data_IF_275965049172
#
_entry.id   IF_275965049172
#
_cell.length_a   1.000
_cell.length_b   1.000
_cell.length_c   1.000
_cell.angle_alpha   90.00
_cell.angle_beta   90.00
_cell.angle_gamma   90.00
#
_symmetry.space_group_name_H-M   'P 1'
#
loop_
_entity.id
_entity.type
_entity.pdbx_description
1 polymer ?
#
# COMPACT_ATOMS: atom_id res chain seq x y z
N UNK A 1 -16.04 11.57 12.44
CA UNK A 1 -14.98 11.45 11.60
C UNK A 1 -15.06 10.86 10.32
N UNK A 2 -14.19 11.16 9.18
CA UNK A 2 -13.65 10.30 7.81
C UNK A 2 -12.47 9.57 8.28
N UNK A 3 -12.14 8.69 7.59
CA UNK A 3 -11.20 7.93 7.55
C UNK A 3 -10.16 7.62 6.29
N UNK A 4 -8.95 8.11 6.81
CA UNK A 4 -7.84 7.63 5.73
C UNK A 4 -7.21 6.57 5.80
N UNK A 5 -7.23 5.07 5.57
CA UNK A 5 -6.80 4.24 6.05
C UNK A 5 -5.62 3.37 4.77
N UNK A 6 -4.46 3.72 5.28
CA UNK A 6 -3.45 2.97 4.42
C UNK A 6 -2.75 1.99 4.29
N UNK A 7 -2.92 0.90 3.51
CA UNK A 7 -2.01 -0.49 3.47
C UNK A 7 -0.70 -0.61 3.00
N UNK A 8 0.15 -0.38 3.34
CA UNK A 8 1.13 -0.47 3.00
C UNK A 8 2.31 -1.77 3.28
N UNK A 9 3.29 -1.52 2.47
CA UNK A 9 4.67 -3.15 2.54
C UNK A 9 4.24 -3.46 1.14
N UNK A 10 6.04 -4.18 1.33
CA UNK A 10 6.46 -4.72 0.08
C UNK A 10 5.70 -5.93 -0.79
N UNK A 11 6.55 -6.22 -1.54
CA UNK A 11 5.60 -7.32 -2.48
C UNK A 11 5.65 -9.05 -1.55
N UNK A 12 4.44 -9.37 -1.97
CA UNK A 12 4.46 -11.17 -1.48
C UNK A 12 3.90 -10.36 0.26
N UNK A 13 4.02 -9.21 0.63
CA UNK A 13 3.31 -9.14 2.15
C UNK A 13 2.03 -9.32 2.79
N UNK A 14 1.23 -9.28 1.34
CA UNK A 14 -0.40 -9.59 1.46
C UNK A 14 -0.73 -9.09 1.61
N UNK A 15 -0.73 -7.29 1.49
CA UNK A 15 -1.33 -6.16 1.73
C UNK A 15 -2.81 -6.28 1.19
N UNK A 16 -2.70 -6.29 0.06
CA UNK A 16 -4.04 -6.05 -0.59
C UNK A 16 -5.35 -6.94 0.12
N UNK A 17 -4.87 -8.66 -0.10
CA UNK A 17 -5.46 -9.59 0.84
C UNK A 17 -6.00 -9.46 2.01
N UNK A 18 -5.29 -8.87 2.76
CA UNK A 18 -5.51 -8.12 4.32
C UNK A 18 -6.70 -7.22 3.97
N UNK A 19 -6.58 -5.98 3.45
CA UNK A 19 -7.22 -4.64 3.43
C UNK A 19 -8.62 -5.33 2.57
N UNK A 20 -8.53 -6.09 1.47
CA UNK A 20 -9.75 -6.63 1.54
C UNK A 20 -11.05 -7.54 2.13
N UNK A 21 -10.11 -8.19 3.17
CA UNK A 21 -10.42 -8.97 3.91
C UNK A 21 -11.39 -7.98 5.11
N UNK A 22 -10.48 -7.10 5.13
CA UNK A 22 -11.12 -5.93 6.28
C UNK A 22 -12.34 -4.97 5.98
N UNK A 23 -11.72 -4.87 4.64
CA UNK A 23 -12.82 -3.50 4.19
C UNK A 23 -14.31 -3.78 4.39
N UNK A 24 -15.57 -4.63 3.69
CA UNK A 24 -16.54 -4.97 4.87
C UNK A 24 -16.63 -4.91 6.38
N UNK A 25 -15.96 -5.26 7.15
CA UNK A 25 -15.73 -5.16 8.68
C UNK A 25 -15.55 -3.86 8.97
N UNK A 26 -14.42 -3.16 8.05
CA UNK A 26 -14.20 -1.48 8.60
C UNK A 26 -15.96 -0.57 8.89
N UNK A 27 -16.70 -1.24 7.25
CA UNK A 27 -17.54 0.11 6.76
C UNK A 27 -18.90 -0.74 8.01
N UNK A 28 -18.97 -2.21 8.42
CA UNK A 28 -19.73 -2.20 9.69
C UNK A 28 -19.18 -1.43 10.57
N UNK A 29 -18.18 -1.81 11.54
CA UNK A 29 -17.85 -1.04 12.63
C UNK A 29 -18.10 0.36 12.38
N UNK A 30 -17.61 1.22 11.40
CA UNK A 30 -17.63 2.37 11.20
C UNK A 30 -18.66 3.13 11.21
N UNK A 31 -19.86 2.52 10.49
CA UNK A 31 -21.29 2.72 9.90
C UNK A 31 -20.99 3.92 8.68
N UNK A 32 -19.71 3.96 8.29
CA UNK A 32 -19.28 4.89 6.74
C UNK A 32 -18.99 4.30 6.05
N UNK A 33 -19.42 4.82 4.57
CA UNK A 33 -18.93 4.48 3.24
C UNK A 33 -17.54 4.61 3.14
N UNK A 34 -17.16 3.74 2.64
CA UNK A 34 -15.47 3.19 2.40
C UNK A 34 -15.56 3.29 0.65
N UNK A 35 -14.51 4.33 -0.25
CA UNK A 35 -13.66 3.59 -1.31
C UNK A 35 -12.31 2.74 -1.05
N UNK A 36 -12.34 2.04 -2.27
CA UNK A 36 -11.14 1.13 -2.62
C UNK A 36 -10.56 1.53 -3.15
N UNK A 37 -8.91 2.06 -3.15
CA UNK A 37 -8.11 2.53 -3.43
C UNK A 37 -6.75 1.53 -4.01
N UNK A 38 -6.66 0.70 -4.97
CA UNK A 38 -5.57 0.05 -4.79
C UNK A 38 -4.77 -0.10 -6.32
N UNK A 39 -3.23 0.57 -5.78
CA UNK A 39 -2.44 0.97 -7.00
C UNK A 39 -2.42 0.02 -8.13
N UNK A 40 -2.53 -1.51 -8.30
CA UNK A 40 -2.41 -2.07 -9.11
C UNK A 40 -3.71 -1.90 -9.72
N UNK A 41 -4.91 -2.19 -9.34
CA UNK A 41 -6.11 -2.19 -10.04
C UNK A 41 -6.24 -1.06 -10.76
N UNK A 42 -6.05 0.04 -10.42
CA UNK A 42 -6.16 1.39 -11.14
C UNK A 42 -4.96 1.96 -11.95
N UNK A 43 -3.94 1.66 -12.12
CA UNK A 43 -2.93 2.15 -12.72
C UNK A 43 -1.77 1.03 -13.15
N UNK A 44 -2.12 -0.63 -12.86
CA UNK A 44 -1.27 -1.52 -13.53
C UNK A 44 -1.34 -2.16 -15.23
N UNK A 45 -2.29 -1.54 -15.75
CA UNK A 45 -2.35 -1.68 -17.22
C UNK A 45 -2.15 -0.22 -17.75
N UNK A 46 -2.43 0.96 -17.31
CA UNK A 46 -2.07 2.34 -18.03
C UNK A 46 -0.54 2.18 -17.72
N UNK A 47 -0.06 1.51 -16.67
CA UNK A 47 1.71 1.75 -16.50
C UNK A 47 2.29 0.72 -17.20
N UNK A 48 1.43 -0.45 -17.50
CA UNK A 48 2.07 -1.40 -18.39
C UNK A 48 2.38 -0.96 -19.57
N UNK A 49 1.41 -0.36 -19.99
CA UNK A 49 0.86 0.18 -21.43
C UNK A 49 2.13 1.46 -21.64
N UNK A 50 1.92 2.18 -20.82
CA UNK A 50 3.18 3.38 -21.07
C UNK A 50 4.51 2.73 -20.66
N UNK A 51 4.72 2.02 -19.80
CA UNK A 51 6.39 1.70 -20.19
C UNK A 51 6.88 0.58 -20.99
N UNK A 52 6.06 -0.14 -21.40
CA UNK A 52 6.23 -0.93 -22.88
C UNK A 52 6.00 -0.14 -23.98
N UNK A 53 5.30 0.56 -24.05
CA UNK A 53 5.79 1.80 -25.20
C UNK A 53 7.03 2.64 -25.47
N UNK A 54 7.67 2.87 -23.69
CA UNK A 54 9.03 3.67 -23.55
C UNK A 54 9.97 2.39 -23.99
N UNK A 55 9.62 1.36 -23.61
CA UNK A 55 11.00 0.40 -23.29
C UNK A 55 11.30 -0.99 -24.09
N UNK A 56 9.98 -1.19 -24.22
CA UNK A 56 9.50 -2.61 -25.32
C UNK A 56 8.79 -3.11 -24.32
N UNK A 57 9.11 -3.27 -22.91
CA UNK A 57 8.93 -3.99 -21.46
C UNK A 57 7.73 -3.80 -20.94
N UNK A 58 6.29 -3.97 -21.31
CA UNK A 58 5.35 -3.73 -20.15
C UNK A 58 5.58 -4.17 -18.49
N UNK A 59 6.94 -5.12 -18.28
CA UNK A 59 6.83 -5.15 -16.93
C UNK A 59 7.86 -4.86 -15.79
N UNK A 60 8.32 -3.96 -17.12
CA UNK A 60 9.55 -3.28 -16.13
C UNK A 60 9.13 -1.90 -15.17
N UNK A 61 8.82 -2.42 -14.23
CA UNK A 61 8.36 -1.70 -12.68
C UNK A 61 9.30 -1.50 -11.90
N UNK A 62 10.79 -1.81 -12.25
CA UNK A 62 12.25 -1.44 -11.36
C UNK A 62 13.17 -0.51 -12.00
N UNK A 63 12.74 -0.16 -13.40
CA UNK A 63 13.78 0.71 -14.00
C UNK A 63 14.22 2.38 -13.30
N UNK A 64 14.93 2.95 -13.77
CA UNK A 64 15.00 4.24 -13.34
C UNK A 64 14.19 4.95 -13.87
N UNK A 65 13.83 4.43 -15.19
CA UNK A 65 12.65 5.43 -16.09
C UNK A 65 11.56 4.87 -15.56
N UNK A 66 10.90 4.31 -14.95
CA UNK A 66 9.72 3.98 -14.15
C UNK A 66 9.63 4.50 -13.16
N UNK A 67 10.62 4.08 -12.50
CA UNK A 67 10.66 5.00 -10.87
C UNK A 67 10.82 6.53 -11.00
N UNK A 68 11.18 7.14 -12.24
CA UNK A 68 11.46 8.38 -12.70
C UNK A 68 10.42 9.08 -12.86
N UNK A 69 9.82 8.49 -13.75
CA UNK A 69 8.32 9.06 -14.56
C UNK A 69 6.88 8.22 -14.32
N UNK A 70 6.92 7.36 -13.39
CA UNK A 70 5.78 6.96 -13.35
C UNK A 70 5.41 6.65 -11.85
N UNK A 71 6.13 6.23 -11.02
CA UNK A 71 5.89 5.59 -10.16
C UNK A 71 5.12 7.07 -9.64
N UNK A 72 5.89 7.86 -9.50
CA UNK A 72 5.46 9.32 -8.01
C UNK A 72 3.76 9.93 -8.98
N UNK A 73 3.83 9.66 -9.75
CA UNK A 73 2.32 10.05 -10.47
C UNK A 73 0.98 9.57 -10.53
N UNK A 74 1.51 8.08 -10.42
CA UNK A 74 0.73 6.30 -10.02
C UNK A 74 0.17 7.24 -7.98
N UNK A 75 0.85 7.08 -7.60
CA UNK A 75 0.95 7.38 -5.92
C UNK A 75 0.44 8.67 -5.63
N UNK A 76 0.72 9.67 -6.40
CA UNK A 76 0.22 11.18 -6.09
C UNK A 76 -1.51 10.87 -6.69
N UNK A 77 -1.74 10.28 -7.76
CA UNK A 77 -3.10 10.34 -8.08
C UNK A 77 -3.72 9.40 -7.13
N UNK A 78 -3.23 8.23 -6.68
CA UNK A 78 -3.73 7.83 -5.58
C UNK A 78 -4.37 8.31 -4.49
N UNK A 79 -3.76 9.47 -3.54
CA UNK A 79 -3.98 10.44 -2.70
C UNK A 79 -5.06 11.52 -3.04
N UNK A 80 -5.02 12.17 -4.37
CA UNK A 80 -6.03 12.68 -4.55
C UNK A 80 -7.30 12.42 -4.81
N UNK A 81 -7.36 10.99 -5.42
CA UNK A 81 -8.32 10.97 -5.70
C UNK A 81 -8.83 10.18 -3.83
N UNK A 82 -8.30 9.48 -3.29
CA UNK A 82 -8.59 9.78 -1.66
C UNK A 82 -9.15 11.07 -1.25
N UNK A 83 -8.33 12.24 -1.36
CA UNK A 83 -8.42 13.25 -0.67
C UNK A 83 -10.00 13.99 -1.69
N UNK A 84 -10.18 14.06 -2.85
CA UNK A 84 -11.65 14.39 -3.45
C UNK A 84 -12.77 13.20 -2.82
N UNK A 85 -12.01 12.09 -2.62
CA UNK A 85 -13.47 11.14 -1.94
C UNK A 85 -13.73 11.30 -0.18
N UNK A 86 -12.37 12.13 -0.06
CA UNK A 86 -12.88 12.60 1.72
C UNK A 86 -13.51 13.52 1.45
N UNK A 87 -13.55 14.58 0.74
CA UNK A 87 -14.08 15.76 0.66
C UNK A 87 -15.71 15.81 0.42
N UNK A 88 -16.20 14.72 -0.73
CA UNK A 88 -17.30 14.03 -0.46
C UNK A 88 -18.05 13.17 0.67
N UNK A 89 -17.39 13.45 1.71
CA UNK A 89 -17.63 12.27 2.69
C UNK A 89 -17.51 11.17 2.94
N UNK A 90 -16.82 10.72 1.76
CA UNK A 90 -16.57 8.95 1.65
C UNK A 90 -14.93 8.93 2.47
N UNK A 91 -14.97 7.71 2.91
CA UNK A 91 -13.70 7.70 3.78
C UNK A 91 -13.36 6.71 2.47
N UNK A 92 -11.47 6.28 2.61
CA UNK A 92 -10.90 5.82 2.02
C UNK A 92 -9.71 4.69 2.27
N UNK A 93 -9.89 3.56 2.02
CA UNK A 93 -8.87 2.75 1.88
C UNK A 93 -7.48 2.79 0.64
N UNK A 94 -6.39 3.04 1.16
CA UNK A 94 -5.44 3.42 0.12
C UNK A 94 -4.75 1.66 0.25
N UNK A 95 -4.16 1.62 -0.74
CA UNK A 95 -3.44 0.09 -0.74
C UNK A 95 -2.42 0.50 -2.07
N UNK A 96 -1.25 0.31 -1.41
CA UNK A 96 0.06 0.54 -2.28
C UNK A 96 1.66 0.05 -1.49
N UNK A 97 2.51 -0.41 -2.04
CA UNK A 97 3.65 -0.14 -1.28
C UNK A 97 4.16 1.14 -0.41
N UNK A 98 4.23 2.40 -0.97
CA UNK A 98 4.29 3.48 -0.57
C UNK A 98 5.89 3.58 0.66
N UNK A 99 6.66 2.65 0.56
CA UNK A 99 7.74 2.75 1.58
C UNK A 99 8.23 3.83 1.60
N UNK A 100 8.65 4.78 0.83
CA UNK A 100 9.21 5.99 0.41
C UNK A 100 8.30 7.21 1.32
N UNK A 101 7.05 7.07 1.12
CA UNK A 101 6.15 8.11 1.92
C UNK A 101 5.99 7.88 2.97
N UNK A 102 6.17 6.20 3.37
CA UNK A 102 6.10 6.26 4.81
C UNK A 102 7.12 6.63 5.28
N UNK A 103 8.63 6.15 4.78
CA UNK A 103 10.01 6.62 5.69
C UNK A 103 10.09 7.85 5.40
N UNK A 104 9.61 9.03 4.25
CA UNK A 104 10.02 10.61 4.39
C UNK A 104 8.57 11.17 5.40
N UNK A 105 7.70 10.50 5.74
CA UNK A 105 6.60 10.45 6.97
C UNK A 105 5.50 11.42 6.32
N UNK A 106 5.41 10.95 5.00
CA UNK A 106 4.35 12.14 4.16
C UNK A 106 2.92 11.60 4.04
N UNK A 107 2.78 10.46 4.77
CA UNK A 107 1.26 9.75 5.31
C UNK A 107 0.87 10.11 6.96
N UNK A 108 1.82 11.32 6.88
CA UNK A 108 0.64 11.69 8.50
C UNK A 108 1.52 13.30 8.06
N UNK A 109 1.78 13.79 7.44
CA UNK A 109 1.40 15.50 6.93
C UNK A 109 -0.13 15.40 6.05
N UNK A 110 -0.62 15.71 6.77
CA UNK A 110 -2.18 16.65 6.59
C UNK A 110 -1.95 17.44 5.22
N UNK A 111 -1.06 18.19 5.34
CA UNK A 111 -0.78 19.28 4.03
C UNK A 111 -0.59 18.64 2.46
N UNK A 112 0.28 17.49 2.71
CA UNK A 112 0.77 16.84 1.70
C UNK A 112 -0.44 15.78 1.07
N UNK A 113 -1.72 15.44 1.82
CA UNK A 113 -2.59 14.39 1.63
C UNK A 113 -3.54 15.44 0.90
N UNK A 114 -3.65 16.36 1.80
CA UNK A 114 -4.61 17.19 0.90
C UNK A 114 -5.78 17.55 1.70
N UNK A 115 -6.08 17.04 3.51
CA UNK A 115 -6.90 16.40 4.31
C UNK A 115 -7.06 17.45 5.36
N UNK A 116 -8.15 17.95 6.21
CA UNK A 116 -8.35 18.42 7.33
C UNK A 116 -8.08 17.64 8.37
N UNK A 117 -8.37 18.39 9.74
CA UNK A 117 -8.21 17.72 10.86
C UNK A 117 -9.61 16.80 11.41
N UNK A 118 -10.80 16.83 10.80
CA UNK A 118 -12.10 16.17 10.60
C UNK A 118 -11.48 14.58 9.97
N UNK A 119 -10.66 14.34 9.54
CA UNK A 119 -10.36 12.90 8.99
C UNK A 119 -9.05 12.23 9.81
N UNK A 120 -9.56 11.42 10.16
CA UNK A 120 -8.53 10.33 10.75
C UNK A 120 -7.78 9.48 9.74
N UNK A 121 -6.46 9.32 9.85
CA UNK A 121 -5.24 8.70 9.28
C UNK A 121 -4.69 7.68 10.37
N UNK A 122 -4.59 6.43 9.43
CA UNK A 122 -4.33 5.60 10.47
C UNK A 122 -3.17 4.93 8.87
N UNK A 123 -1.43 4.50 9.38
CA UNK A 123 -1.06 3.53 8.57
C UNK A 123 -0.67 2.12 8.84
N UNK A 124 -1.08 1.23 7.74
CA UNK A 124 -0.43 -0.05 8.62
C UNK A 124 0.54 -0.26 7.64
N UNK A 125 1.47 -0.58 8.12
CA UNK A 125 3.00 -1.65 7.53
C UNK A 125 2.10 -3.19 7.64
N UNK A 126 2.16 -3.92 6.85
CA UNK A 126 1.88 -5.06 6.37
C UNK A 126 3.40 -5.95 6.26
N UNK A 127 3.91 -6.15 6.90
CA UNK A 127 5.09 -7.38 6.84
C UNK A 127 5.14 -8.33 7.22
N UNK A 128 5.78 -9.33 6.58
CA UNK A 128 6.40 -10.95 6.11
C UNK A 128 7.66 -11.14 6.46
N UNK A 129 8.21 -12.10 7.19
CA UNK A 129 9.54 -12.75 7.23
C UNK A 129 9.85 -13.06 5.63
N UNK A 130 11.39 -12.36 4.82
CA UNK A 130 12.18 -12.42 4.11
C UNK A 130 11.38 -13.33 3.16
N UNK A 131 11.49 -14.86 3.55
CA UNK A 131 11.35 -15.90 2.82
C UNK A 131 9.61 -16.44 3.01
N UNK A 132 9.10 -15.84 3.41
CA UNK A 132 7.55 -15.81 3.19
C UNK A 132 7.29 -14.98 2.16
N UNK A 133 7.40 -14.01 2.14
CA UNK A 133 7.49 -12.91 1.01
C UNK A 133 8.25 -13.26 -0.59
N UNK A 134 9.20 -13.89 -0.89
CA UNK A 134 10.15 -14.95 -1.42
C UNK A 134 9.19 -16.29 -2.12
N UNK A 135 8.76 -16.97 -1.16
CA UNK A 135 7.73 -18.25 -1.29
C UNK A 135 6.24 -17.59 -2.11
N UNK A 136 6.10 -16.71 -1.35
CA UNK A 136 4.20 -16.10 -1.62
C UNK A 136 4.75 -15.21 -3.44
N UNK A 137 5.86 -14.48 -3.73
CA UNK A 137 6.21 -13.99 -5.21
C UNK A 137 6.13 -15.02 -6.13
N UNK A 138 7.55 -15.82 -5.68
CA UNK A 138 7.11 -17.23 -6.52
C UNK A 138 6.13 -18.07 -7.49
N UNK A 139 4.75 -18.28 -6.05
CA UNK A 139 4.00 -19.02 -5.71
C UNK A 139 2.76 -18.14 -6.61
N UNK A 140 2.66 -16.80 -6.41
CA UNK A 140 1.95 -16.03 -7.71
C UNK A 140 2.15 -16.07 -9.44
N UNK A 141 3.23 -16.14 -9.65
CA UNK A 141 3.71 -15.88 -10.78
C UNK A 141 3.69 -15.02 -11.06
N UNK A 142 3.22 -14.05 -11.20
CA UNK A 142 2.82 -12.74 -12.40
C UNK A 142 3.85 -11.90 -12.85
N UNK A 143 4.14 -11.51 -14.43
CA UNK A 143 5.20 -11.19 -15.18
C UNK A 143 5.72 -10.03 -14.21
N UNK A 144 5.14 -8.89 -13.48
CA UNK A 144 5.80 -7.96 -12.63
C UNK A 144 6.72 -8.46 -11.34
N UNK A 145 6.47 -9.51 -11.03
CA UNK A 145 7.84 -10.18 -10.71
C UNK A 145 8.97 -10.76 -10.90
N UNK A 146 9.28 -10.82 -12.54
CA UNK A 146 10.18 -11.75 -13.14
C UNK A 146 11.53 -11.05 -12.78
N UNK A 147 11.50 -9.80 -12.66
CA UNK A 147 12.91 -9.12 -12.28
C UNK A 147 13.03 -9.04 -11.01
N UNK A 148 12.45 -8.99 -9.93
CA UNK A 148 12.46 -8.99 -8.59
C UNK A 148 13.29 -10.45 -8.11
N UNK A 149 12.76 -11.49 -8.35
CA UNK A 149 12.89 -13.08 -8.78
C UNK A 149 14.25 -13.34 -9.28
N UNK A 150 14.59 -12.94 -10.43
CA UNK A 150 15.65 -13.26 -11.00
C UNK A 150 16.97 -12.33 -10.29
N UNK A 151 16.20 -10.89 -9.73
CA UNK A 151 17.59 -10.06 -9.06
C UNK A 151 17.25 -10.27 -7.75
N UNK A 152 17.08 -11.40 -7.24
CA UNK A 152 16.42 -11.33 -5.67
C UNK A 152 17.55 -10.67 -4.83
N UNK A 153 18.62 -11.05 -4.45
CA UNK A 153 19.83 -10.09 -3.85
C UNK A 153 19.75 -8.82 -3.61
N UNK A 154 19.72 -8.26 -5.08
CA UNK A 154 19.88 -6.68 -5.30
C UNK A 154 18.13 -6.00 -4.86
N UNK A 155 16.79 -6.51 -5.04
CA UNK A 155 15.95 -6.69 -4.80
C UNK A 155 15.54 -6.16 -3.03
N UNK A 156 16.28 -7.26 -2.09
CA UNK A 156 16.09 -7.49 -0.93
C UNK A 156 16.68 -6.22 -0.26
N UNK A 157 17.95 -6.20 -0.53
CA UNK A 157 19.20 -4.98 -0.12
C UNK A 157 17.88 -3.41 -0.56
N UNK A 158 17.15 -3.52 -1.02
CA UNK A 158 16.30 -2.13 -1.08
C UNK A 158 14.53 -2.40 -0.46
N UNK A 159 14.82 -3.46 0.21
CA UNK A 159 13.61 -3.41 1.12
C UNK A 159 13.90 -2.54 2.70
N UNK A 160 12.77 -2.10 2.93
CA UNK A 160 12.81 -0.73 3.49
C UNK A 160 11.92 -1.87 4.98
N UNK A 161 12.64 -1.28 6.09
CA UNK A 161 11.63 -1.66 7.74
C UNK A 161 11.55 -0.76 8.71
N UNK A 162 10.59 -0.21 9.11
CA UNK A 162 10.50 0.86 9.76
C UNK A 162 11.22 0.62 10.94
N UNK A 163 12.34 1.93 11.33
CA UNK A 163 12.88 1.91 12.85
C UNK A 163 11.81 2.48 13.81
N UNK A 164 12.54 1.96 14.94
CA UNK A 164 11.46 2.24 16.42
C UNK A 164 10.91 3.29 16.38
N UNK A 165 11.29 4.36 16.05
CA UNK A 165 10.77 6.42 15.80
C UNK A 165 9.62 5.87 15.00
N UNK A 166 9.23 5.45 13.72
CA UNK A 166 8.81 5.35 13.42
C UNK A 166 7.78 4.47 13.19
N UNK A 167 8.04 3.03 13.22
CA UNK A 167 7.23 1.95 13.74
C UNK A 167 6.01 2.64 14.72
N UNK A 168 6.42 3.40 15.72
CA UNK A 168 5.50 4.13 17.17
C UNK A 168 4.30 4.74 16.42
N UNK A 169 4.32 4.89 15.17
CA UNK A 169 3.41 5.96 14.20
C UNK A 169 2.79 5.25 13.58
N UNK A 170 3.26 3.58 13.32
CA UNK A 170 2.40 2.56 12.74
C UNK A 170 1.83 2.10 13.03
N UNK A 171 0.86 1.27 12.41
CA UNK A 171 0.04 0.08 12.95
C UNK A 171 0.46 -1.16 12.10
N UNK A 172 1.71 -1.41 13.05
CA UNK A 172 2.97 -3.01 12.34
C UNK A 172 1.96 -3.86 12.50
N UNK A 173 1.83 -4.70 11.43
CA UNK A 173 1.23 -5.93 10.89
C UNK A 173 1.88 -7.15 10.40
N UNK A 174 2.55 -7.99 11.21
CA UNK A 174 3.15 -9.32 11.04
C UNK A 174 2.20 -10.36 10.34
N UNK A 175 2.07 -9.98 9.17
CA UNK A 175 1.17 -11.24 8.56
C UNK A 175 1.95 -12.73 7.88
N UNK A 176 2.99 -12.70 8.56
CA UNK A 176 3.62 -14.25 7.89
C UNK A 176 2.99 -15.76 8.13
N UNK A 177 2.05 -15.51 9.57
CA UNK A 177 1.30 -16.31 10.12
C UNK A 177 0.00 -15.85 10.56
N UNK A 178 -0.63 -14.26 10.46
CA UNK A 178 -1.76 -13.98 10.90
C UNK A 178 -2.79 -14.94 11.19
N UNK A 179 -3.44 -14.56 12.62
CA UNK A 179 -4.96 -15.19 12.73
C UNK A 179 -5.50 -14.03 13.01
N UNK A 180 -6.91 -15.13 12.39
CA UNK A 180 -8.39 -14.10 12.58
C UNK A 180 -8.36 -13.07 13.88
N UNK A 181 -7.98 -13.52 15.07
CA UNK A 181 -7.35 -12.74 16.38
C UNK A 181 -6.99 -11.28 16.03
N UNK A 182 -5.67 -11.76 15.31
CA UNK A 182 -4.67 -10.60 14.68
C UNK A 182 -5.39 -9.46 13.91
N UNK A 183 -6.41 -9.94 12.88
CA UNK A 183 -6.83 -9.26 11.87
C UNK A 183 -8.32 -8.61 13.20
N UNK A 184 -8.45 -8.84 13.57
CA UNK A 184 -9.70 -8.36 14.81
C UNK A 184 -9.22 -7.37 15.54
N UNK A 185 -7.93 -7.46 16.34
CA UNK A 185 -7.17 -6.28 16.92
C UNK A 185 -6.95 -5.50 16.00
N UNK A 186 -6.62 -5.45 14.62
CA UNK A 186 -6.13 -4.74 13.45
C UNK A 186 -7.23 -3.78 13.26
N UNK A 187 -8.51 -4.33 13.18
CA UNK A 187 -9.78 -3.76 12.95
C UNK A 187 -10.38 -2.77 14.09
N UNK A 188 -9.98 -3.30 15.40
CA UNK A 188 -10.31 -2.56 16.31
C UNK A 188 -9.62 -1.06 16.57
N UNK A 189 -8.02 -0.97 15.87
CA UNK A 189 -7.12 -0.44 15.99
C UNK A 189 -7.30 0.46 15.13
N UNK A 190 -8.14 0.24 13.91
CA UNK A 190 -8.23 1.40 12.53
C UNK A 190 -9.17 1.99 12.69
N UNK A 191 -9.94 1.80 13.96
CA UNK A 191 -11.11 2.56 13.82
C UNK A 191 -11.54 3.47 15.54
N UNK A 192 -10.37 2.83 16.56
CA UNK A 192 -10.37 3.90 17.68
C UNK A 192 -9.95 5.04 17.19
#
# INVERSE_FOLDING_TARGET
MKHLLFFCGHAGTGKTTLAKRLFAPLMHATGKPFCLLDKDTLYGEYSAAAIGALTGDPHDRDSPLFIEHLRDPEYRGLVDTAAENLALGVSAVVIAPLSREVRERRLFDRAWLGVGDDVMIRVVWVHVSEDVAHERIMARGVPNDAYKLANWQAYRQRLFFPDDALAADLLMFDNTSASAEDEARLLARLVA
#
